data_IF_149662330875
#
_entry.id   IF_149662330875
#
_cell.length_a   1.000
_cell.length_b   1.000
_cell.length_c   1.000
_cell.angle_alpha   90.00
_cell.angle_beta   90.00
_cell.angle_gamma   90.00
#
_symmetry.space_group_name_H-M   'P 1'
#
loop_
_entity.id
_entity.type
_entity.pdbx_description
1 polymer ?
#
# COMPACT_ATOMS: atom_id res chain seq x y z
N UNK A 1 14.39 -10.97 2.11
CA UNK A 1 15.60 -12.41 3.06
C UNK A 1 15.86 -12.98 4.08
N UNK A 2 15.69 -11.57 5.85
CA UNK A 2 15.73 -12.13 6.66
C UNK A 2 14.98 -13.29 6.83
N UNK A 3 13.58 -13.40 6.78
CA UNK A 3 12.77 -14.44 6.82
C UNK A 3 12.75 -15.82 6.43
N UNK A 4 13.52 -15.35 5.28
CA UNK A 4 14.33 -16.90 4.04
C UNK A 4 15.18 -17.64 4.38
N UNK A 5 15.83 -16.88 4.19
CA UNK A 5 17.53 -17.00 3.98
C UNK A 5 18.57 -16.34 5.51
N UNK A 6 17.97 -16.08 6.20
CA UNK A 6 18.39 -15.97 7.37
C UNK A 6 18.73 -16.74 8.43
N UNK A 7 20.13 -17.17 9.66
CA UNK A 7 20.37 -17.72 9.94
C UNK A 7 19.56 -17.58 11.76
N UNK A 8 18.57 -17.05 11.88
CA UNK A 8 17.80 -16.44 12.92
C UNK A 8 16.59 -17.27 13.22
N UNK A 9 16.58 -18.05 14.08
CA UNK A 9 15.80 -18.91 14.39
C UNK A 9 14.53 -18.52 14.73
N UNK A 10 14.10 -17.05 14.86
CA UNK A 10 13.06 -16.17 15.27
C UNK A 10 11.55 -16.56 14.55
N UNK A 11 12.52 -16.59 12.69
CA UNK A 11 11.15 -16.62 11.79
C UNK A 11 10.72 -17.89 11.47
N UNK A 12 11.77 -19.14 11.73
CA UNK A 12 11.20 -20.37 11.71
C UNK A 12 10.48 -20.78 12.64
N UNK A 13 10.64 -20.66 13.86
CA UNK A 13 9.89 -20.67 15.33
C UNK A 13 8.28 -20.20 14.97
N UNK A 14 8.37 -18.76 14.94
CA UNK A 14 6.95 -17.83 14.77
C UNK A 14 6.37 -18.58 13.42
N UNK A 15 7.00 -19.27 12.43
CA UNK A 15 6.19 -19.75 10.88
C UNK A 15 5.54 -20.87 11.57
N UNK A 16 6.08 -22.03 12.19
CA UNK A 16 5.75 -22.71 12.92
C UNK A 16 4.60 -22.91 13.60
N UNK A 17 4.68 -22.11 15.01
CA UNK A 17 3.64 -21.90 15.74
C UNK A 17 2.67 -20.85 15.08
N UNK A 18 2.57 -19.81 14.00
CA UNK A 18 1.10 -19.12 13.63
C UNK A 18 0.63 -20.00 12.52
N UNK A 19 1.33 -21.11 12.21
CA UNK A 19 0.81 -21.70 11.03
C UNK A 19 -0.36 -22.52 10.79
N UNK A 20 -0.95 -22.98 12.27
CA UNK A 20 -2.57 -23.68 12.76
C UNK A 20 -3.01 -22.27 13.65
N UNK A 21 -2.44 -20.82 13.60
CA UNK A 21 -3.53 -20.07 14.45
C UNK A 21 -4.40 -18.89 13.40
N UNK A 22 -5.50 -18.91 14.08
CA UNK A 22 -6.13 -17.30 12.99
C UNK A 22 -5.55 -16.49 12.56
N UNK A 23 -5.43 -15.83 11.87
CA UNK A 23 -5.13 -14.77 11.79
C UNK A 23 -3.72 -14.67 11.67
N UNK A 24 -3.20 -15.65 11.05
CA UNK A 24 -1.48 -15.91 11.10
C UNK A 24 -0.04 -14.88 10.59
N UNK A 25 -0.98 -14.49 9.41
CA UNK A 25 -0.37 -13.53 8.34
C UNK A 25 -0.43 -11.95 9.22
N UNK A 26 -1.83 -11.78 9.74
CA UNK A 26 -1.74 -10.47 10.45
C UNK A 26 -0.79 -10.53 12.14
N UNK A 27 -0.43 -11.84 12.52
CA UNK A 27 0.36 -11.63 13.99
C UNK A 27 2.17 -11.61 13.47
N UNK A 28 2.08 -12.77 12.15
CA UNK A 28 3.82 -13.30 11.79
C UNK A 28 4.65 -12.03 11.39
N UNK A 29 4.38 -11.08 10.69
CA UNK A 29 5.49 -9.89 10.15
C UNK A 29 5.52 -8.92 11.66
N UNK A 30 4.15 -8.48 12.13
CA UNK A 30 4.48 -7.61 13.29
C UNK A 30 5.08 -8.29 14.50
N UNK A 31 4.96 -9.61 14.69
CA UNK A 31 5.67 -10.12 15.72
C UNK A 31 7.33 -9.99 15.37
N UNK A 32 7.48 -10.51 14.04
CA UNK A 32 9.02 -10.78 13.78
C UNK A 32 9.80 -9.33 13.63
N UNK A 33 8.94 -8.29 13.15
CA UNK A 33 9.73 -6.77 12.90
C UNK A 33 10.04 -6.28 14.35
N UNK A 34 9.07 -6.55 15.25
CA UNK A 34 8.85 -5.95 16.74
C UNK A 34 10.30 -6.42 17.50
N UNK A 35 10.41 -7.79 17.27
CA UNK A 35 11.53 -8.08 18.07
C UNK A 35 12.80 -8.92 17.80
N UNK A 36 12.78 -8.28 16.68
CA UNK A 36 14.18 -8.67 15.57
C UNK A 36 14.63 -6.73 15.83
N UNK A 37 16.07 -7.10 16.54
CA UNK A 37 17.22 -6.12 16.72
C UNK A 37 17.30 -4.68 15.75
N UNK A 38 17.27 -5.63 14.50
CA UNK A 38 17.47 -5.06 12.93
C UNK A 38 16.57 -4.07 12.82
N UNK A 39 15.46 -4.20 13.10
CA UNK A 39 13.95 -3.64 12.49
C UNK A 39 12.95 -3.35 13.46
N UNK A 40 13.20 -3.07 14.96
CA UNK A 40 12.14 -3.08 15.61
C UNK A 40 12.35 -1.28 15.86
N UNK A 41 13.43 -0.69 15.27
CA UNK A 41 13.61 1.27 15.39
C UNK A 41 13.18 1.67 13.91
N UNK A 42 12.77 0.13 12.79
CA UNK A 42 12.94 1.39 11.50
C UNK A 42 11.55 1.01 11.39
N UNK A 43 10.55 0.36 11.71
CA UNK A 43 9.28 -0.47 11.36
C UNK A 43 8.52 0.92 11.82
N UNK A 44 7.39 1.29 10.84
CA UNK A 44 6.76 2.31 10.25
C UNK A 44 5.57 1.18 10.52
N UNK A 45 4.50 2.10 11.81
CA UNK A 45 2.92 1.23 11.89
C UNK A 45 1.81 1.64 10.94
N UNK A 46 2.14 1.28 9.75
CA UNK A 46 1.26 1.77 8.99
C UNK A 46 1.08 1.35 7.27
N UNK A 47 0.27 0.58 6.87
CA UNK A 47 0.58 -0.41 5.62
C UNK A 47 0.38 0.24 4.15
N UNK A 48 0.10 1.62 4.20
CA UNK A 48 0.14 2.21 2.85
C UNK A 48 -1.60 1.98 2.33
N UNK A 49 -1.95 1.07 3.25
CA UNK A 49 -3.81 0.73 2.85
C UNK A 49 -4.98 1.80 3.00
N UNK A 50 -5.82 2.27 2.27
CA UNK A 50 -6.70 3.04 2.68
C UNK A 50 -7.92 1.80 2.92
N UNK A 51 -8.16 1.94 3.91
CA UNK A 51 -9.93 0.72 4.02
C UNK A 51 -10.77 1.51 5.38
N UNK A 52 -12.02 1.31 4.96
CA UNK A 52 -12.91 2.08 5.44
C UNK A 52 -13.91 1.15 5.94
N UNK A 53 -14.12 1.44 7.54
CA UNK A 53 -14.83 0.56 8.45
C UNK A 53 -16.67 1.22 8.72
N UNK A 54 -17.35 0.54 9.08
CA UNK A 54 -18.66 0.57 9.56
C UNK A 54 -19.04 1.28 10.88
N UNK A 55 -19.87 2.47 11.22
CA UNK A 55 -20.01 2.68 12.70
C UNK A 55 -21.42 1.87 13.16
N UNK A 56 -21.22 0.83 13.92
CA UNK A 56 -19.74 0.91 15.03
C UNK A 56 -18.71 -0.24 14.37
N UNK A 57 -17.15 0.15 14.89
CA UNK A 57 -16.40 -0.72 14.12
C UNK A 57 -16.60 -2.02 13.76
N UNK A 58 -16.71 -2.77 12.66
CA UNK A 58 -16.64 -4.11 12.46
C UNK A 58 -15.12 -4.66 12.04
N UNK A 59 -14.86 -5.85 12.53
CA UNK A 59 -13.44 -6.24 11.96
C UNK A 59 -13.11 -6.63 10.49
N UNK A 60 -14.07 -6.76 9.58
CA UNK A 60 -13.55 -6.30 8.31
C UNK A 60 -14.19 -4.83 7.71
N UNK A 61 -13.21 -4.51 6.66
CA UNK A 61 -14.19 -3.24 6.54
C UNK A 61 -14.57 -3.33 5.16
N UNK A 62 -15.79 -2.28 5.27
CA UNK A 62 -16.88 -2.52 3.99
C UNK A 62 -16.32 -2.11 2.92
N UNK A 63 -17.17 -2.29 2.16
CA UNK A 63 -17.21 -1.57 0.24
C UNK A 63 -17.09 -0.90 0.29
N UNK A 64 -15.56 -0.42 -0.76
CA UNK A 64 -15.66 1.40 -0.85
C UNK A 64 -16.38 1.68 -1.87
N UNK A 65 -16.85 2.63 -2.33
CA UNK A 65 -17.77 3.05 -3.66
C UNK A 65 -17.52 4.13 -3.48
N UNK A 66 -17.97 5.09 -4.64
CA UNK A 66 -17.67 6.45 -5.21
C UNK A 66 -17.82 7.55 -4.30
N UNK A 67 -18.17 7.67 -2.84
CA UNK A 67 -18.10 8.51 -2.17
C UNK A 67 -17.08 8.53 -1.28
N UNK A 68 -15.98 7.68 -1.43
CA UNK A 68 -14.69 7.22 -0.57
C UNK A 68 -13.84 7.98 -1.29
N UNK A 69 -14.30 7.92 -2.32
CA UNK A 69 -12.71 8.58 -3.73
C UNK A 69 -12.04 9.51 -3.13
N UNK A 70 -12.35 10.75 -2.38
CA UNK A 70 -11.84 12.07 -2.01
C UNK A 70 -11.23 11.59 -1.06
N UNK A 71 -11.69 10.83 0.01
CA UNK A 71 -11.00 10.30 1.34
C UNK A 71 -10.05 10.05 1.10
N UNK A 72 -10.00 8.81 0.24
CA UNK A 72 -9.18 7.79 0.02
C UNK A 72 -7.94 8.56 -0.82
N UNK A 73 -8.09 9.38 -1.80
CA UNK A 73 -6.87 10.60 -2.41
C UNK A 73 -6.27 11.22 -1.09
N UNK A 74 -7.08 11.65 -0.33
CA UNK A 74 -6.44 12.98 0.55
C UNK A 74 -5.53 11.92 1.78
N UNK A 75 -6.19 10.46 2.06
CA UNK A 75 -5.27 10.07 2.75
C UNK A 75 -3.69 10.04 2.29
N UNK A 76 -3.55 10.07 1.22
CA UNK A 76 -2.38 9.63 0.84
C UNK A 76 -1.57 8.23 0.96
N UNK A 77 -2.25 7.35 1.08
CA UNK A 77 -2.30 5.77 1.15
C UNK A 77 -2.13 5.51 -0.57
N UNK A 78 -1.16 4.53 -0.78
CA UNK A 78 -0.62 4.01 -1.89
C UNK A 78 -1.85 2.95 -2.81
N UNK A 79 -2.62 2.49 -1.67
CA UNK A 79 -3.49 1.41 -2.17
C UNK A 79 -4.83 1.95 -0.88
N UNK A 80 -5.64 0.82 -1.67
CA UNK A 80 -7.16 1.02 -1.63
C UNK A 80 -7.64 -0.58 -1.52
N UNK A 81 -8.34 -1.21 -0.67
CA UNK A 81 -9.09 -2.35 -0.73
C UNK A 81 -10.73 -2.43 -0.70
N UNK A 82 -11.27 -3.35 -0.59
CA UNK A 82 -12.42 -3.83 -0.59
C UNK A 82 -13.66 -3.23 -1.86
N UNK A 83 -12.95 -2.83 -2.61
CA UNK A 83 -14.09 -2.57 -4.03
C UNK A 83 -14.78 -3.33 -4.59
N UNK A 84 -15.91 -3.73 -4.86
CA UNK A 84 -17.29 -4.54 -5.51
C UNK A 84 -16.13 -4.32 -7.01
N UNK A 85 -16.52 -5.94 -7.19
CA UNK A 85 -16.27 -6.63 -8.79
C UNK A 85 -16.62 -5.11 -9.56
N UNK A 86 -16.53 -4.63 -10.57
CA UNK A 86 -17.41 -3.87 -11.52
C UNK A 86 -17.79 -2.62 -10.92
N UNK A 87 -17.65 -2.14 -9.74
CA UNK A 87 -18.34 -1.15 -8.88
C UNK A 87 -17.47 0.34 -10.21
N UNK A 88 -18.39 0.98 -10.30
CA UNK A 88 -18.12 2.56 -11.21
C UNK A 88 -17.13 3.15 -10.62
N UNK A 89 -16.69 3.16 -9.38
CA UNK A 89 -15.71 3.57 -9.15
C UNK A 89 -14.52 3.26 -9.85
N UNK A 90 -14.09 2.16 -9.79
CA UNK A 90 -12.85 1.71 -10.69
C UNK A 90 -12.60 2.59 -11.45
N UNK A 91 -13.94 3.00 -12.70
CA UNK A 91 -14.23 3.59 -14.31
C UNK A 91 -13.70 5.17 -13.63
N UNK A 92 -13.75 5.30 -12.38
CA UNK A 92 -13.30 6.73 -11.91
C UNK A 92 -11.92 6.77 -11.54
N UNK A 93 -11.18 5.84 -10.46
CA UNK A 93 -9.77 5.52 -10.65
C UNK A 93 -9.10 5.88 -11.72
N UNK A 94 -9.23 4.65 -13.03
CA UNK A 94 -8.89 4.68 -14.23
C UNK A 94 -8.79 6.04 -15.13
N UNK A 95 -9.99 7.27 -14.86
CA UNK A 95 -9.91 8.16 -15.81
C UNK A 95 -9.38 9.44 -15.12
N UNK A 96 -9.63 9.41 -13.64
CA UNK A 96 -9.21 10.65 -12.76
C UNK A 96 -7.69 10.55 -12.05
N UNK A 97 -7.46 9.35 -11.40
CA UNK A 97 -6.66 9.10 -11.31
C UNK A 97 -5.17 8.71 -12.46
N UNK A 98 -5.64 7.44 -12.91
CA UNK A 98 -4.49 6.75 -13.65
C UNK A 98 -4.74 7.12 -15.61
N UNK A 99 -5.73 8.04 -16.03
CA UNK A 99 -5.53 8.60 -17.07
C UNK A 99 -5.66 7.88 -17.91
N UNK A 100 -5.91 6.54 -17.79
CA UNK A 100 -6.25 5.82 -18.87
C UNK A 100 -7.79 5.61 -19.29
N UNK A 101 -7.69 5.34 -20.71
CA UNK A 101 -9.22 5.08 -21.30
C UNK A 101 -9.64 3.97 -21.24
N UNK A 102 -10.64 3.36 -21.76
CA UNK A 102 -11.19 1.55 -21.44
C UNK A 102 -10.43 0.94 -22.73
N UNK A 103 -9.72 -0.16 -21.94
CA UNK A 103 -9.45 -1.45 -23.18
C UNK A 103 -7.67 -0.59 -23.30
N UNK A 104 -7.19 0.20 -22.70
CA UNK A 104 -6.20 1.01 -22.65
C UNK A 104 -4.74 0.42 -21.32
N UNK A 105 -3.32 0.77 -21.32
CA UNK A 105 -2.67 0.32 -20.47
C UNK A 105 -2.39 1.72 -19.77
N UNK A 106 -2.30 2.05 -18.52
CA UNK A 106 -2.01 3.03 -17.74
C UNK A 106 -0.91 3.84 -18.13
N UNK A 107 -0.62 5.01 -19.08
CA UNK A 107 0.45 5.52 -18.88
C UNK A 107 1.81 5.82 -18.33
N UNK A 108 2.77 5.51 -18.80
CA UNK A 108 3.76 5.44 -17.52
C UNK A 108 5.47 6.11 -17.78
N UNK A 109 6.21 6.25 -17.80
CA UNK A 109 7.76 6.77 -17.84
C UNK A 109 8.18 5.99 -18.98
N UNK A 110 7.84 4.98 -19.62
CA UNK A 110 8.10 4.25 -20.77
C UNK A 110 7.10 4.60 -21.83
N UNK A 111 6.26 5.14 -21.67
CA UNK A 111 5.36 5.87 -23.19
C UNK A 111 6.03 6.84 -23.53
N UNK A 112 6.31 6.33 -24.85
CA UNK A 112 7.81 7.70 -26.14
C UNK A 112 6.71 8.57 -26.82
N UNK A 113 5.18 7.86 -27.22
CA UNK A 113 4.69 8.55 -28.44
C UNK A 113 4.47 10.20 -27.75
N UNK A 114 4.46 10.95 -29.08
CA UNK A 114 4.71 12.33 -28.90
C UNK A 114 2.94 12.58 -29.36
N UNK A 115 1.93 12.04 -29.41
CA UNK A 115 0.82 12.46 -29.96
C UNK A 115 -0.38 12.43 -28.70
N UNK A 116 -1.71 12.23 -28.76
CA UNK A 116 -2.69 12.19 -27.79
C UNK A 116 -2.93 11.10 -27.00
N UNK A 117 -2.27 10.11 -27.67
CA UNK A 117 -2.16 8.66 -27.49
C UNK A 117 -0.73 8.51 -27.11
N UNK A 118 -0.12 8.39 -25.99
CA UNK A 118 1.27 8.55 -25.35
C UNK A 118 1.98 7.18 -25.60
N UNK A 119 1.16 6.36 -25.36
CA UNK A 119 1.74 4.75 -25.22
C UNK A 119 1.50 4.17 -26.68
N UNK A 120 1.86 4.11 -27.66
CA UNK A 120 1.45 4.39 -29.19
C UNK A 120 3.64 3.44 -29.44
N UNK A 121 4.01 4.04 -28.77
CA UNK A 121 5.91 3.35 -29.00
C UNK A 121 5.81 3.06 -27.01
N UNK A 122 6.60 2.25 -26.86
CA UNK A 122 6.90 1.45 -25.74
C UNK A 122 8.48 1.34 -25.50
N UNK A 123 9.04 2.18 -24.60
CA UNK A 123 10.11 2.38 -24.19
C UNK A 123 10.46 1.25 -22.93
N UNK A 124 11.61 1.62 -22.12
CA UNK A 124 11.71 1.48 -20.81
C UNK A 124 10.91 1.16 -19.62
N UNK A 125 9.94 0.29 -19.14
CA UNK A 125 9.25 0.00 -18.14
C UNK A 125 9.83 0.86 -16.92
N UNK A 126 11.25 0.22 -16.97
CA UNK A 126 12.38 1.14 -15.61
C UNK A 126 12.21 2.58 -15.33
N UNK A 127 12.20 3.10 -16.54
CA UNK A 127 12.09 4.55 -16.42
C UNK A 127 10.57 5.13 -15.58
N UNK A 128 11.15 5.60 -14.23
CA UNK A 128 9.89 6.11 -13.38
C UNK A 128 9.65 7.40 -13.93
N UNK A 129 8.50 7.77 -14.07
CA UNK A 129 8.11 9.25 -13.85
C UNK A 129 6.92 10.08 -12.40
N UNK A 130 7.73 10.46 -12.10
CA UNK A 130 6.19 11.10 -10.65
C UNK A 130 5.17 11.85 -10.81
N UNK A 131 4.12 11.08 -11.21
CA UNK A 131 3.29 12.19 -11.23
C UNK A 131 2.47 12.55 -9.89
N UNK A 132 0.95 12.79 -9.71
CA UNK A 132 0.31 13.50 -8.79
C UNK A 132 0.33 12.46 -7.33
N UNK A 133 0.11 11.08 -8.08
CA UNK A 133 0.31 10.04 -7.04
C UNK A 133 1.25 10.20 -6.00
N UNK A 134 2.78 10.34 -6.84
CA UNK A 134 4.00 10.16 -6.31
C UNK A 134 3.93 10.92 -5.13
N UNK A 135 3.59 12.18 -5.69
CA UNK A 135 3.60 13.43 -4.76
C UNK A 135 2.68 13.24 -3.31
N UNK A 136 1.31 12.67 -3.63
CA UNK A 136 0.94 12.23 -2.65
C UNK A 136 1.57 11.24 -1.58
N UNK A 137 1.68 10.63 -2.10
CA UNK A 137 3.04 9.39 -1.41
C UNK A 137 3.81 9.82 -0.50
N UNK A 138 4.84 10.44 -1.23
CA UNK A 138 5.54 11.08 -0.76
C UNK A 138 5.46 11.93 0.66
N UNK A 139 4.56 13.06 0.46
CA UNK A 139 4.02 13.93 1.87
C UNK A 139 2.94 13.06 2.41
N UNK A 140 2.71 11.94 2.40
CA UNK A 140 2.51 10.69 3.36
C UNK A 140 3.47 9.81 4.05
N UNK A 141 4.22 9.44 3.50
CA UNK A 141 5.27 8.94 4.09
C UNK A 141 6.26 10.36 4.82
N UNK A 142 6.68 11.26 4.43
CA UNK A 142 7.22 12.49 5.30
C UNK A 142 6.32 12.28 6.21
N UNK A 143 5.41 12.60 6.25
CA UNK A 143 4.67 12.70 7.57
C UNK A 143 4.83 11.73 8.34
N UNK A 144 4.40 10.66 8.08
CA UNK A 144 4.80 9.35 9.12
C UNK A 144 6.19 9.38 9.53
N UNK A 145 7.07 9.39 9.11
CA UNK A 145 9.08 9.50 9.22
C UNK A 145 9.21 11.08 10.42
N UNK A 146 7.72 11.87 10.56
CA UNK A 146 8.09 12.76 11.54
C UNK A 146 8.39 12.72 12.84
N UNK A 147 9.10 13.49 13.49
CA UNK A 147 9.59 13.09 14.64
C UNK A 147 8.84 12.47 16.18
N UNK A 148 7.90 12.85 15.89
CA UNK A 148 6.67 12.87 16.64
C UNK A 148 5.97 11.79 16.49
N UNK A 149 5.48 11.29 15.43
CA UNK A 149 4.64 10.30 15.48
C UNK A 149 5.57 8.39 15.04
N UNK A 150 6.74 9.00 14.56
CA UNK A 150 7.58 7.78 14.00
C UNK A 150 7.91 6.96 15.09
N UNK A 151 8.47 8.13 16.64
CA UNK A 151 9.13 7.39 17.75
C UNK A 151 7.64 7.16 18.63
N UNK A 152 6.61 7.34 18.33
CA UNK A 152 5.33 6.85 19.44
C UNK A 152 4.84 5.68 19.30
N UNK A 153 5.08 5.21 17.51
CA UNK A 153 4.45 4.21 17.18
C UNK A 153 5.63 3.00 16.84
N UNK A 154 6.70 3.44 17.70
CA UNK A 154 7.79 1.93 17.67
C UNK A 154 7.10 0.89 18.51
N UNK A 155 7.93 -0.31 18.15
CA UNK A 155 7.34 -1.15 19.52
C UNK A 155 7.75 -1.58 20.77
N UNK A 156 6.92 -1.54 21.62
CA UNK A 156 7.30 -1.53 23.05
C UNK A 156 8.16 -2.94 23.42
N UNK A 157 9.22 -3.06 23.79
CA UNK A 157 9.55 -4.25 25.08
C UNK A 157 9.33 -4.12 25.92
#
# INVERSE_FOLDING_TARGET
EFCILGSDNLPRLLLMYLANTPSSLLNYFPTILCNSIQFKETVINNNLQYASYYTPLREDPRKLNGSDLDGMLQSGNAFATQFRQNDPVLDRIDREILGRKPGKVVPGGWCLGKSNDTCTIWGDAGVLRPGPGAKRLEKHIVSLLSNGTFRSQQCII
#
